data_IF_030700569042
#
_entry.id   IF_030700569042
#
_cell.length_a   1.000
_cell.length_b   1.000
_cell.length_c   1.000
_cell.angle_alpha   90.00
_cell.angle_beta   90.00
_cell.angle_gamma   90.00
#
_symmetry.space_group_name_H-M   'P 1'
#
loop_
_entity.id
_entity.type
_entity.pdbx_description
1 polymer ?
#
# COMPACT_ATOMS: atom_id res chain seq x y z
N UNK A 1 -4.86 18.45 13.43
CA UNK A 1 -3.12 17.85 14.02
C UNK A 1 -2.51 17.67 12.73
N UNK A 2 -1.06 17.92 12.74
CA UNK A 2 -0.35 17.95 11.43
C UNK A 2 -0.04 16.46 11.60
N UNK A 3 -0.52 15.83 9.43
CA UNK A 3 0.36 15.13 9.67
C UNK A 3 1.82 14.13 9.58
N UNK A 4 2.36 13.35 9.31
CA UNK A 4 3.63 13.26 8.91
C UNK A 4 3.34 13.16 7.94
N UNK A 5 2.21 13.65 6.76
CA UNK A 5 2.45 13.61 5.11
C UNK A 5 2.99 15.29 4.93
N UNK A 6 2.68 15.89 6.00
CA UNK A 6 2.11 17.85 5.85
C UNK A 6 3.73 17.98 6.08
N UNK A 7 4.15 17.33 7.33
CA UNK A 7 5.70 17.41 7.83
C UNK A 7 6.47 17.70 6.66
N UNK A 8 6.52 16.16 6.24
CA UNK A 8 7.28 15.49 4.65
C UNK A 8 7.75 14.09 5.10
N UNK A 9 7.75 13.35 4.37
CA UNK A 9 8.67 12.05 4.37
C UNK A 9 9.70 11.97 3.79
N UNK A 10 10.80 10.70 3.74
CA UNK A 10 11.58 10.43 3.39
C UNK A 10 11.21 9.93 1.71
N UNK A 11 11.05 10.81 1.40
CA UNK A 11 10.76 10.39 -0.57
C UNK A 11 11.06 9.91 -1.50
N UNK A 12 12.40 10.47 -1.52
CA UNK A 12 13.67 9.68 -2.12
C UNK A 12 13.97 8.62 -2.06
N UNK A 13 13.70 8.13 -0.81
CA UNK A 13 14.18 6.39 -0.29
C UNK A 13 12.99 5.79 -0.90
N UNK A 14 11.46 6.26 -0.69
CA UNK A 14 10.31 5.79 -0.88
C UNK A 14 10.20 5.81 -2.92
N UNK A 15 10.64 6.65 -3.32
CA UNK A 15 10.89 6.74 -5.15
C UNK A 15 11.58 5.47 -5.32
N UNK A 16 12.99 5.53 -5.05
CA UNK A 16 13.58 3.88 -5.06
C UNK A 16 12.87 3.11 -5.11
N UNK A 17 12.51 2.81 -3.69
CA UNK A 17 11.75 1.20 -3.84
C UNK A 17 10.73 1.28 -4.96
N UNK A 18 9.83 2.10 -4.75
CA UNK A 18 8.51 2.42 -6.09
C UNK A 18 8.93 2.41 -7.34
N UNK A 19 10.57 3.02 -7.65
CA UNK A 19 10.88 2.71 -9.00
C UNK A 19 11.18 0.90 -9.38
N UNK A 20 11.35 0.38 -8.56
CA UNK A 20 11.63 -1.58 -8.80
C UNK A 20 10.56 -1.92 -9.09
N UNK A 21 9.46 -1.73 -8.52
CA UNK A 21 7.91 -2.06 -8.91
C UNK A 21 7.23 -2.09 -10.59
N UNK A 22 8.19 -0.90 -11.20
CA UNK A 22 7.81 -0.22 -12.58
C UNK A 22 9.06 -1.07 -13.40
N UNK A 23 9.99 -1.72 -13.34
CA UNK A 23 10.63 -2.62 -13.43
C UNK A 23 10.70 -4.07 -13.75
N UNK A 24 11.55 -4.84 -13.14
CA UNK A 24 11.22 -6.36 -12.87
C UNK A 24 11.01 -7.21 -11.45
N UNK A 25 10.45 -5.91 -10.65
CA UNK A 25 10.21 -6.38 -9.24
C UNK A 25 8.40 -6.10 -8.99
N UNK A 26 7.90 -6.16 -10.52
CA UNK A 26 6.24 -6.04 -10.78
C UNK A 26 5.68 -6.86 -9.69
N UNK A 27 4.55 -6.20 -8.88
CA UNK A 27 3.68 -6.92 -8.21
C UNK A 27 3.00 -8.16 -9.06
N UNK A 28 2.76 -9.31 -8.64
CA UNK A 28 2.43 -10.42 -9.28
C UNK A 28 1.04 -10.17 -10.05
N UNK A 29 -0.12 -9.33 -9.24
CA UNK A 29 -1.46 -9.03 -9.50
C UNK A 29 -1.28 -8.02 -10.75
N UNK A 30 -0.20 -6.85 -11.02
CA UNK A 30 -0.43 -6.36 -11.81
C UNK A 30 0.07 -7.17 -13.30
N UNK A 31 0.41 -8.39 -13.12
CA UNK A 31 0.81 -9.40 -14.46
C UNK A 31 -0.81 -9.53 -15.12
N UNK A 32 -1.40 -9.97 -14.38
CA UNK A 32 -2.96 -9.72 -14.89
C UNK A 32 -3.58 -9.51 -16.09
N UNK A 33 -3.68 -7.90 -15.96
CA UNK A 33 -3.72 -6.89 -17.02
C UNK A 33 -2.99 -6.07 -16.93
N UNK A 34 -3.12 -4.84 -17.79
CA UNK A 34 -2.50 -3.92 -18.17
C UNK A 34 -3.28 -2.63 -17.58
N UNK A 35 -3.05 -1.72 -16.27
CA UNK A 35 -3.37 -1.04 -16.16
C UNK A 35 -2.74 0.42 -16.26
N UNK A 36 -3.21 1.72 -16.41
CA UNK A 36 -2.55 2.73 -16.82
C UNK A 36 -1.70 3.63 -15.38
N UNK A 37 -2.68 3.79 -15.31
CA UNK A 37 -2.90 4.15 -13.44
C UNK A 37 -2.38 3.54 -12.00
N UNK A 38 -1.49 2.40 -12.38
CA UNK A 38 -0.44 1.45 -11.37
C UNK A 38 0.35 2.43 -10.37
N UNK A 39 -0.53 2.81 -8.96
CA UNK A 39 0.37 3.73 -8.48
C UNK A 39 1.37 2.21 -7.33
N UNK A 40 2.73 2.46 -7.54
CA UNK A 40 3.83 1.59 -6.51
C UNK A 40 2.83 1.28 -5.36
N UNK A 41 3.54 0.59 -4.93
CA UNK A 41 2.15 0.06 -3.57
C UNK A 41 3.19 0.39 -2.15
N UNK A 42 4.74 0.66 -2.50
CA UNK A 42 5.53 0.88 -1.70
C UNK A 42 5.31 2.74 -1.68
N UNK A 43 4.87 3.26 -2.47
CA UNK A 43 4.76 4.87 -2.03
C UNK A 43 3.22 4.65 -1.74
N UNK A 44 2.14 4.06 -2.45
CA UNK A 44 0.84 3.69 -1.84
C UNK A 44 0.51 3.90 0.07
N UNK A 45 1.71 2.82 -0.29
CA UNK A 45 1.62 2.17 1.87
C UNK A 45 2.04 3.98 2.49
N UNK A 46 3.20 4.06 1.82
CA UNK A 46 4.27 5.29 2.43
C UNK A 46 3.18 6.63 2.38
N UNK A 47 2.19 6.94 1.87
CA UNK A 47 1.27 7.74 1.52
C UNK A 47 0.23 7.70 2.43
N UNK A 48 -0.54 6.27 2.73
CA UNK A 48 -1.59 5.98 3.42
C UNK A 48 -0.91 5.99 4.72
N UNK A 49 -0.03 5.81 5.22
CA UNK A 49 0.19 5.38 6.55
C UNK A 49 1.06 7.12 7.27
N UNK A 50 1.42 8.07 6.29
CA UNK A 50 1.95 9.31 6.69
C UNK A 50 0.71 9.91 6.36
N UNK A 51 -0.35 9.87 5.82
CA UNK A 51 -1.60 10.98 5.79
C UNK A 51 -2.39 10.43 7.23
N UNK A 52 -2.14 9.26 7.83
CA UNK A 52 -3.08 9.02 9.19
C UNK A 52 -2.15 8.88 10.34
N UNK A 53 -0.89 9.14 10.43
CA UNK A 53 0.20 9.26 11.36
C UNK A 53 0.13 10.37 11.58
N UNK A 54 0.06 11.30 13.16
CA UNK A 54 0.41 12.44 13.73
C UNK A 54 1.72 12.76 12.88
N UNK A 55 2.55 14.10 12.87
CA UNK A 55 3.75 14.71 12.37
C UNK A 55 4.90 14.04 13.85
N UNK A 56 4.47 13.73 15.18
CA UNK A 56 5.68 13.32 15.99
C UNK A 56 5.26 12.07 16.11
N UNK A 57 4.59 11.00 15.32
CA UNK A 57 4.51 10.01 15.22
C UNK A 57 5.99 8.61 15.29
N UNK A 58 7.22 9.11 14.73
CA UNK A 58 7.99 9.16 14.55
C UNK A 58 8.89 10.04 14.72
N UNK A 59 10.33 9.80 15.48
CA UNK A 59 11.87 10.39 15.79
C UNK A 59 12.52 10.85 14.75
N UNK A 60 12.56 9.75 13.52
CA UNK A 60 13.61 9.82 12.41
C UNK A 60 12.98 8.48 11.31
N UNK A 61 13.05 9.67 10.03
CA UNK A 61 13.22 8.62 9.25
C UNK A 61 13.30 7.52 8.80
N UNK A 62 14.26 6.86 9.30
CA UNK A 62 14.83 5.32 8.92
C UNK A 62 13.95 4.22 10.02
N UNK A 63 13.61 5.27 11.34
CA UNK A 63 12.29 4.58 12.11
C UNK A 63 10.86 4.06 11.26
N UNK A 64 10.42 5.08 10.70
CA UNK A 64 9.61 5.07 9.35
C UNK A 64 9.47 4.06 8.67
N UNK A 65 10.89 4.19 7.90
CA UNK A 65 10.74 3.61 6.69
C UNK A 65 11.22 1.82 7.11
N UNK A 66 11.66 1.37 8.30
CA UNK A 66 11.92 0.25 8.79
C UNK A 66 10.45 -0.32 9.51
N UNK A 67 9.63 0.40 9.59
CA UNK A 67 8.19 -0.05 10.18
C UNK A 67 7.27 0.08 8.81
N UNK A 68 7.18 0.62 7.69
CA UNK A 68 6.94 0.57 6.77
C UNK A 68 7.32 -0.93 5.94
N UNK A 69 8.75 -0.92 5.38
CA UNK A 69 9.47 -2.01 4.62
C UNK A 69 10.50 -2.74 5.86
N UNK A 70 10.32 -3.64 6.86
CA UNK A 70 10.74 -4.44 7.39
C UNK A 70 11.97 -5.42 6.86
N UNK A 71 11.62 -5.58 5.56
CA UNK A 71 12.52 -6.24 4.55
C UNK A 71 13.90 -5.37 3.66
N UNK A 72 13.79 -4.03 4.05
CA UNK A 72 14.09 -3.55 2.97
C UNK A 72 15.85 -3.67 3.37
N UNK A 73 16.49 -4.25 4.15
CA UNK A 73 18.20 -4.23 4.11
C UNK A 73 18.13 -5.78 3.24
N UNK A 74 17.12 -6.64 3.17
CA UNK A 74 17.30 -8.37 2.40
C UNK A 74 16.44 -7.84 0.75
N UNK A 75 15.85 -7.44 0.65
CA UNK A 75 14.87 -7.11 -0.89
C UNK A 75 14.66 -5.94 -1.31
N UNK A 76 15.10 -5.66 -2.42
CA UNK A 76 14.72 -4.67 -3.44
C UNK A 76 13.02 -4.68 -3.27
N UNK A 77 12.66 -5.53 -3.85
CA UNK A 77 10.77 -5.85 -3.55
C UNK A 77 10.28 -5.30 -2.36
N UNK A 78 10.38 -4.29 -1.75
CA UNK A 78 9.65 -4.20 -0.55
C UNK A 78 8.13 -4.27 0.04
N UNK A 79 7.64 -4.13 -1.46
CA UNK A 79 6.19 -4.05 -1.60
C UNK A 79 5.48 -5.52 -0.72
N UNK A 80 6.63 -6.46 -1.25
CA UNK A 80 6.45 -7.86 -1.03
C UNK A 80 6.55 -8.61 0.63
N UNK A 81 6.91 -7.34 1.28
CA UNK A 81 6.86 -7.41 2.85
C UNK A 81 5.83 -6.98 3.60
N UNK A 82 4.97 -7.18 4.61
CA UNK A 82 4.31 -6.46 5.26
C UNK A 82 5.02 -5.73 6.30
N UNK A 83 4.17 -5.04 6.57
CA UNK A 83 4.07 -3.88 7.30
C UNK A 83 4.85 -4.03 8.94
N UNK A 84 5.37 -3.61 9.61
CA UNK A 84 5.66 -3.86 11.02
C UNK A 84 4.25 -4.21 12.04
N UNK A 85 3.83 -5.43 12.43
CA UNK A 85 3.06 -5.65 13.82
C UNK A 85 2.87 -4.02 14.36
N UNK A 86 3.63 -3.41 14.98
CA UNK A 86 3.51 -1.93 15.89
C UNK A 86 2.57 -1.07 14.88
N UNK A 87 3.18 -0.77 13.34
CA UNK A 87 2.57 0.33 12.81
C UNK A 87 0.90 -0.31 12.53
N UNK A 88 0.85 -1.48 12.03
CA UNK A 88 -0.42 -2.31 11.78
C UNK A 88 -1.26 -1.95 13.26
N UNK A 89 -0.87 -2.14 14.50
CA UNK A 89 -1.53 -1.91 15.47
C UNK A 89 -2.17 -0.73 15.36
N UNK A 90 -1.27 0.56 15.37
CA UNK A 90 -1.20 2.15 15.51
C UNK A 90 -2.11 2.19 14.58
N UNK A 91 -2.49 2.00 13.18
CA UNK A 91 -3.31 2.35 11.99
C UNK A 91 -4.74 1.43 12.04
N UNK A 92 -4.65 0.71 13.44
CA UNK A 92 -6.14 -0.13 13.39
C UNK A 92 -7.06 0.53 14.15
N UNK A 93 -8.49 0.72 12.77
CA UNK A 93 -9.36 1.08 12.98
C UNK A 93 -9.12 2.53 12.80
N UNK A 94 -8.24 3.27 12.05
CA UNK A 94 -7.99 4.33 10.99
C UNK A 94 -8.85 3.81 9.89
N UNK A 95 -9.69 4.97 9.30
CA UNK A 95 -10.31 4.88 7.69
C UNK A 95 -10.22 5.62 6.87
N UNK A 96 -9.61 5.26 5.75
CA UNK A 96 -9.31 5.30 4.41
C UNK A 96 -9.89 5.27 3.43
N UNK A 97 -10.23 6.78 2.84
CA UNK A 97 -11.21 6.43 1.78
C UNK A 97 -10.66 7.19 0.22
N UNK A 98 -10.68 6.18 -0.53
CA UNK A 98 -10.08 6.32 -2.26
C UNK A 98 -10.95 6.69 -2.88
N UNK A 99 -11.19 7.84 -3.50
CA UNK A 99 -12.86 7.51 -4.46
C UNK A 99 -12.38 7.59 -5.65
N UNK A 100 -10.70 7.15 -6.09
CA UNK A 100 -10.63 6.54 -7.28
C UNK A 100 -9.64 5.66 -7.05
N UNK A 101 -10.54 4.70 -7.01
CA UNK A 101 -9.56 3.17 -6.53
C UNK A 101 -8.49 2.95 -7.74
N UNK A 102 -9.43 3.17 -9.00
CA UNK A 102 -8.46 2.39 -10.30
C UNK A 102 -8.33 0.92 -9.57
N UNK A 103 -6.93 0.58 -10.51
CA UNK A 103 -6.50 -0.80 -10.06
C UNK A 103 -6.24 -1.63 -8.51
N UNK A 104 -6.54 -0.34 -7.41
CA UNK A 104 -6.48 -0.87 -5.41
C UNK A 104 -5.64 -0.74 -4.67
N UNK A 105 -4.08 -0.25 -5.46
CA UNK A 105 -3.09 0.04 -4.32
C UNK A 105 -3.00 0.67 -3.20
N UNK A 106 -3.87 1.99 -3.56
CA UNK A 106 -4.34 2.55 -2.05
C UNK A 106 -4.83 1.71 -1.10
N UNK A 107 -6.19 1.52 -1.29
CA UNK A 107 -6.76 0.34 -0.61
C UNK A 107 -6.22 -0.85 0.15
N UNK A 108 -5.53 -1.14 -1.34
CA UNK A 108 -4.86 -2.78 -0.90
C UNK A 108 -3.72 -2.36 0.23
N UNK A 109 -3.25 -1.11 0.38
CA UNK A 109 -2.29 -0.97 1.40
C UNK A 109 -2.75 -0.48 2.59
N UNK A 110 -3.68 0.21 2.36
CA UNK A 110 -4.52 0.95 4.05
C UNK A 110 -5.01 -0.69 4.47
N UNK A 111 -4.96 -1.70 3.64
CA UNK A 111 -5.62 -2.60 4.31
C UNK A 111 -4.58 -3.76 4.93
N UNK A 112 -3.32 -3.73 4.17
CA UNK A 112 -1.96 -4.32 4.58
C UNK A 112 -1.27 -3.62 5.83
N UNK A 113 -1.54 -2.16 6.24
CA UNK A 113 -1.58 -1.33 7.46
C UNK A 113 -2.41 -1.50 8.45
N UNK A 114 -3.60 -2.29 8.16
CA UNK A 114 -4.48 -2.18 9.23
C UNK A 114 -5.58 -1.59 9.20
N UNK A 115 -5.85 -0.25 8.33
CA UNK A 115 -6.64 0.23 8.10
C UNK A 115 -7.90 -0.39 8.07
N UNK A 116 -9.17 0.48 7.88
CA UNK A 116 -10.23 0.12 7.24
C UNK A 116 -10.57 1.07 5.99
N UNK A 117 -10.41 0.07 4.81
CA UNK A 117 -10.32 0.96 3.44
C UNK A 117 -11.51 0.83 2.69
N UNK A 118 -12.39 2.08 2.28
CA UNK A 118 -13.62 1.87 1.38
C UNK A 118 -12.87 2.58 0.24
N UNK A 119 -12.52 1.73 -1.54
CA UNK A 119 -12.56 2.14 -2.54
C UNK A 119 -14.24 2.53 -3.35
N UNK A 120 -13.47 3.88 -4.26
CA UNK A 120 -14.85 3.65 -5.16
C UNK A 120 -14.26 3.74 -6.51
N UNK A 121 -14.45 3.17 -7.41
CA UNK A 121 -14.31 3.21 -8.68
C UNK A 121 -15.83 3.21 -9.49
N UNK A 122 -15.76 4.46 -10.41
CA UNK A 122 -16.94 4.72 -11.31
C UNK A 122 -16.44 3.88 -12.76
N UNK A 123 -15.47 3.46 -13.78
CA UNK A 123 -14.80 2.49 -14.48
C UNK A 123 -15.51 1.17 -14.15
N UNK A 124 -16.41 0.44 -14.94
CA UNK A 124 -16.54 -0.93 -14.89
C UNK A 124 -15.46 -1.81 -14.61
N UNK A 125 -15.11 -1.31 -15.90
CA UNK A 125 -13.78 -2.20 -16.10
C UNK A 125 -12.55 -2.19 -14.86
N UNK A 126 -12.18 -0.83 -14.10
CA UNK A 126 -11.48 -0.83 -13.30
C UNK A 126 -12.16 -1.43 -12.34
N UNK A 127 -13.48 -1.35 -11.70
CA UNK A 127 -14.31 -2.39 -10.77
C UNK A 127 -13.95 -3.38 -10.62
N UNK A 128 -13.62 -4.06 -11.76
CA UNK A 128 -13.55 -5.56 -12.14
C UNK A 128 -12.19 -6.26 -11.56
N UNK A 129 -11.08 -5.46 -11.50
CA UNK A 129 -9.83 -5.37 -11.45
C UNK A 129 -9.88 -4.88 -9.71
N UNK A 130 -10.65 -4.29 -9.52
CA UNK A 130 -10.46 -3.41 -8.38
C UNK A 130 -10.71 -5.19 -6.97
N UNK A 131 -11.85 -5.89 -7.57
CA UNK A 131 -12.55 -6.89 -7.15
C UNK A 131 -11.55 -7.71 -6.82
N UNK A 132 -10.90 -8.27 -8.10
CA UNK A 132 -10.02 -9.09 -8.07
C UNK A 132 -9.11 -8.96 -7.35
N UNK A 133 -8.51 -7.68 -7.62
CA UNK A 133 -7.32 -7.36 -5.86
C UNK A 133 -7.72 -7.34 -4.39
N UNK A 134 -8.63 -7.02 -4.46
CA UNK A 134 -8.92 -6.79 -3.09
C UNK A 134 -10.07 -7.88 -1.72
N UNK A 135 -11.08 -8.33 -2.96
CA UNK A 135 -12.20 -9.33 -2.84
C UNK A 135 -11.90 -10.36 -3.03
N UNK A 136 -11.33 -11.14 -3.99
CA UNK A 136 -10.80 -12.94 -4.68
C UNK A 136 -9.84 -13.20 -3.37
N UNK A 137 -8.69 -12.93 -3.07
CA UNK A 137 -7.80 -12.78 -2.68
C UNK A 137 -8.48 -13.39 -0.65
N UNK A 138 -9.86 -13.05 -0.37
CA UNK A 138 -9.84 -12.80 0.80
C UNK A 138 -10.95 -14.04 0.96
N UNK A 139 -11.65 -14.15 -0.40
CA UNK A 139 -12.75 -15.32 -0.65
C UNK A 139 -12.38 -16.72 -1.14
N UNK A 140 -11.71 -16.66 -1.69
CA UNK A 140 -11.26 -18.04 -2.55
C UNK A 140 -9.56 -18.24 -2.24
N UNK A 141 -9.51 -19.18 -1.69
CA UNK A 141 -8.37 -19.81 -1.41
C UNK A 141 -7.80 -20.67 -1.91
N UNK A 142 -6.42 -21.03 -2.18
CA UNK A 142 -5.45 -21.84 -3.21
C UNK A 142 -6.38 -22.89 -3.12
N UNK A 143 -7.44 -23.64 -2.58
CA UNK A 143 -7.84 -25.06 -2.46
C UNK A 143 -8.74 -24.84 -3.26
N UNK A 144 -9.79 -23.69 -3.50
CA UNK A 144 -10.48 -23.66 -3.77
C UNK A 144 -11.16 -24.08 -5.47
N UNK A 145 -9.60 -23.96 -5.60
CA UNK A 145 -9.41 -23.85 -7.68
C UNK A 145 -8.54 -24.75 -8.34
N UNK A 146 -8.67 -25.80 -7.94
CA UNK A 146 -9.10 -27.06 -8.63
C UNK A 146 -10.04 -27.67 -9.70
#
# INVERSE_FOLDING_TARGET
METLLELGIPIDAINEYSAVEKRPGRPPHWEMVFWWTRKPLAGARAVVAAALLSADAYQSPEQFLNDLFPCRGRRKTVHACNPSPRLIQRLKGKKVLDPFAGFGSIPLEAARLGADAVAVELLPAAYVFLKAVLEFPRRVKPQDVE
#
